data_IF_938364123537
#
_entry.id   IF_938364123537
#
_cell.length_a   1.000
_cell.length_b   1.000
_cell.length_c   1.000
_cell.angle_alpha   90.00
_cell.angle_beta   90.00
_cell.angle_gamma   90.00
#
_symmetry.space_group_name_H-M   'P 1'
#
loop_
_entity.id
_entity.type
_entity.pdbx_description
1 polymer ?
#
# COMPACT_ATOMS: atom_id res chain seq x y z
N UNK A 1 -14.05 -55.37 6.01
CA UNK A 1 -15.40 -55.23 5.33
C UNK A 1 -14.54 -54.31 4.06
N UNK A 2 -13.99 -54.79 2.82
CA UNK A 2 -13.89 -56.40 2.49
C UNK A 2 -12.45 -56.39 1.75
N UNK A 3 -11.97 -57.67 2.30
CA UNK A 3 -10.30 -57.76 1.93
C UNK A 3 -10.24 -58.61 0.70
N UNK A 4 -10.10 -58.66 -0.46
CA UNK A 4 -9.68 -59.28 -1.46
C UNK A 4 -8.29 -59.57 -1.35
N UNK A 5 -8.04 -61.06 -1.41
CA UNK A 5 -7.11 -61.98 -1.79
C UNK A 5 -6.98 -62.92 -2.75
N UNK A 6 -6.56 -62.50 -4.10
CA UNK A 6 -6.93 -63.71 -4.83
C UNK A 6 -5.63 -64.41 -4.59
N UNK A 7 -5.79 -65.88 -4.73
CA UNK A 7 -5.17 -67.08 -4.69
C UNK A 7 -5.02 -67.55 -6.25
N UNK A 8 -3.63 -67.44 -6.86
CA UNK A 8 -3.24 -67.67 -8.04
C UNK A 8 -2.56 -69.79 -7.61
N UNK A 9 -3.45 -70.49 -7.09
CA UNK A 9 -2.49 -71.87 -7.56
C UNK A 9 -2.71 -72.44 -8.46
N UNK A 10 -1.40 -72.20 -9.57
CA UNK A 10 -1.30 -73.27 -10.37
C UNK A 10 0.35 -73.89 -10.48
N UNK A 11 0.57 -75.07 -10.45
CA UNK A 11 1.73 -75.66 -10.40
C UNK A 11 2.84 -75.32 -9.66
N UNK A 12 2.82 -76.46 -8.83
CA UNK A 12 4.24 -76.67 -7.67
C UNK A 12 4.96 -77.84 -8.37
N UNK A 13 6.11 -77.38 -8.47
CA UNK A 13 7.35 -78.94 -8.48
C UNK A 13 8.10 -79.00 -6.88
N UNK A 14 7.98 -80.18 -6.26
CA UNK A 14 8.38 -80.75 -5.00
C UNK A 14 9.83 -80.27 -4.67
N UNK A 15 10.38 -78.64 -4.41
CA UNK A 15 11.50 -78.28 -3.95
C UNK A 15 11.75 -77.12 -3.85
N UNK A 16 10.79 -76.31 -2.85
CA UNK A 16 11.45 -74.81 -3.03
C UNK A 16 10.77 -73.79 -1.78
N UNK A 17 11.57 -73.35 -1.15
CA UNK A 17 11.24 -72.47 -0.14
C UNK A 17 10.17 -71.60 -0.62
N UNK A 18 9.30 -71.18 0.07
CA UNK A 18 8.16 -70.31 -0.26
C UNK A 18 8.28 -68.92 0.50
N UNK A 19 9.36 -68.29 -0.54
CA UNK A 19 9.99 -67.09 0.18
C UNK A 19 8.37 -65.73 -0.17
N UNK A 20 7.87 -65.94 1.10
CA UNK A 20 6.87 -64.87 1.21
C UNK A 20 7.43 -63.43 1.63
N UNK A 21 7.40 -62.72 -0.04
CA UNK A 21 8.06 -61.28 0.05
C UNK A 21 7.03 -60.62 0.36
N UNK A 22 7.27 -59.80 1.92
CA UNK A 22 6.14 -58.99 2.41
C UNK A 22 6.72 -57.56 1.90
N UNK A 23 5.39 -56.83 0.67
CA UNK A 23 5.70 -55.85 -0.03
C UNK A 23 5.52 -54.87 0.92
N UNK A 24 6.64 -54.61 1.59
CA UNK A 24 6.63 -53.34 2.74
C UNK A 24 6.16 -51.67 1.71
N UNK A 25 4.58 -51.49 1.95
CA UNK A 25 4.77 -50.45 1.51
C UNK A 25 5.66 -49.33 2.44
N UNK A 26 6.73 -48.66 1.05
CA UNK A 26 7.62 -47.98 1.59
C UNK A 26 7.62 -46.62 2.06
N UNK A 27 6.63 -46.06 3.26
CA UNK A 27 6.35 -45.23 4.15
C UNK A 27 7.53 -44.36 3.91
N UNK A 28 7.02 -43.42 2.51
CA UNK A 28 8.12 -41.81 2.26
C UNK A 28 8.47 -41.84 3.45
N UNK A 29 9.93 -41.65 4.34
CA UNK A 29 10.16 -40.86 4.82
C UNK A 29 9.21 -39.34 5.66
N UNK A 30 9.18 -40.02 6.70
CA UNK A 30 8.22 -38.18 7.20
C UNK A 30 8.99 -36.99 7.09
N UNK A 31 10.12 -37.09 7.25
CA UNK A 31 10.74 -35.57 6.94
C UNK A 31 11.02 -35.18 5.62
N UNK A 32 10.42 -35.84 4.60
CA UNK A 32 10.17 -35.05 3.32
C UNK A 32 9.14 -34.78 3.14
N UNK A 33 7.88 -34.94 3.91
CA UNK A 33 6.98 -34.12 4.69
C UNK A 33 6.95 -33.21 5.39
N UNK A 34 7.89 -33.17 6.06
CA UNK A 34 8.35 -31.90 6.46
C UNK A 34 8.99 -30.85 6.14
N UNK A 35 10.07 -31.02 5.31
CA UNK A 35 10.64 -30.11 4.47
C UNK A 35 9.58 -29.95 3.32
N UNK A 36 8.82 -30.31 2.62
CA UNK A 36 7.86 -29.87 1.75
C UNK A 36 7.37 -29.47 2.21
N UNK A 37 6.61 -29.21 3.63
CA UNK A 37 5.63 -28.10 4.13
C UNK A 37 6.69 -27.14 4.89
N UNK A 38 8.08 -26.82 5.37
CA UNK A 38 8.63 -26.15 5.21
C UNK A 38 8.93 -25.05 4.22
N UNK A 39 9.46 -25.70 2.98
CA UNK A 39 10.31 -24.84 1.81
C UNK A 39 8.88 -24.59 0.99
N UNK A 40 7.57 -24.84 1.21
CA UNK A 40 6.24 -24.39 0.81
C UNK A 40 6.37 -22.96 0.90
N UNK A 41 6.09 -22.66 1.74
CA UNK A 41 5.53 -21.10 1.96
C UNK A 41 7.14 -19.94 1.96
N UNK A 42 8.67 -21.02 1.92
CA UNK A 42 9.49 -19.67 0.90
C UNK A 42 9.34 -19.82 -0.24
N UNK A 43 9.11 -20.96 -1.08
CA UNK A 43 8.53 -20.77 -2.28
C UNK A 43 7.69 -19.93 -2.96
N UNK A 44 6.72 -19.79 -2.13
CA UNK A 44 4.79 -18.96 -2.43
C UNK A 44 5.67 -17.44 -2.31
N UNK A 45 6.29 -17.06 -0.98
CA UNK A 45 6.74 -15.83 -0.69
C UNK A 45 7.98 -15.60 -2.09
N UNK A 46 8.72 -16.34 -2.80
CA UNK A 46 9.91 -16.46 -3.21
C UNK A 46 9.02 -15.83 -4.68
N UNK A 47 7.96 -16.48 -4.99
CA UNK A 47 7.15 -16.22 -6.29
C UNK A 47 6.56 -15.15 -5.95
N UNK A 48 5.71 -14.88 -5.03
CA UNK A 48 5.30 -13.89 -4.87
C UNK A 48 6.12 -12.17 -5.31
N UNK A 49 7.40 -12.14 -4.20
CA UNK A 49 8.34 -11.31 -4.77
C UNK A 49 8.66 -11.13 -5.94
N UNK A 50 8.81 -12.32 -6.84
CA UNK A 50 9.03 -11.99 -8.37
C UNK A 50 7.96 -11.85 -9.08
N UNK A 51 6.96 -11.91 -9.04
CA UNK A 51 5.54 -11.36 -9.40
C UNK A 51 5.62 -10.01 -9.04
N UNK A 52 5.96 -9.36 -7.56
CA UNK A 52 6.08 -8.03 -7.66
C UNK A 52 6.84 -7.00 -8.22
N UNK A 53 8.21 -7.79 -8.41
CA UNK A 53 9.21 -7.46 -9.04
C UNK A 53 8.98 -7.19 -10.39
N UNK A 54 8.42 -8.31 -11.07
CA UNK A 54 8.24 -8.19 -13.01
C UNK A 54 7.03 -7.19 -12.85
N UNK A 55 5.98 -6.86 -11.90
CA UNK A 55 5.07 -5.93 -12.61
C UNK A 55 5.49 -4.11 -11.83
N UNK A 56 6.36 -4.29 -11.10
CA UNK A 56 6.62 -2.95 -10.94
C UNK A 56 7.92 -2.46 -10.24
N UNK A 57 8.84 -3.53 -10.20
CA UNK A 57 10.84 -3.38 -9.88
C UNK A 57 10.19 -3.30 -8.04
N UNK A 58 11.63 -2.49 -7.79
CA UNK A 58 11.81 -2.63 -6.26
C UNK A 58 10.33 -1.89 -5.38
N UNK A 59 10.06 -0.63 -6.43
CA UNK A 59 9.10 -0.23 -5.43
C UNK A 59 7.32 -1.23 -5.11
N UNK A 60 7.63 -2.41 -6.14
CA UNK A 60 5.63 -2.99 -5.96
C UNK A 60 6.61 -3.64 -5.04
N UNK A 61 7.79 -4.54 -4.38
CA UNK A 61 8.34 -5.70 -3.71
C UNK A 61 8.33 -4.43 -2.49
N UNK A 62 9.18 -3.35 -2.20
CA UNK A 62 8.98 -2.52 -1.04
C UNK A 62 7.63 -2.55 -0.23
N UNK A 63 6.75 -1.70 -1.20
CA UNK A 63 5.57 -1.62 -1.00
C UNK A 63 4.72 -3.19 -0.70
N UNK A 64 5.12 -4.14 -1.06
CA UNK A 64 4.20 -5.44 -0.48
C UNK A 64 5.19 -6.11 0.95
N UNK A 65 6.23 -5.60 0.88
CA UNK A 65 6.72 -5.83 2.70
C UNK A 65 6.41 -4.63 3.31
N UNK A 66 6.07 -3.39 3.22
CA UNK A 66 6.28 -2.09 4.12
C UNK A 66 4.66 -2.75 4.54
N UNK A 67 3.37 -2.25 3.31
CA UNK A 67 1.91 -1.71 4.06
C UNK A 67 1.47 -3.61 3.59
N UNK A 68 1.59 -4.57 3.69
CA UNK A 68 1.68 -5.56 3.13
C UNK A 68 0.98 -6.29 1.89
N UNK A 69 0.52 -7.55 1.75
CA UNK A 69 -0.21 -8.06 0.48
C UNK A 69 -1.78 -7.11 0.52
N UNK A 70 -1.51 -6.36 -0.61
CA UNK A 70 -3.05 -5.70 -0.35
C UNK A 70 -4.06 -6.78 -1.44
N UNK A 71 -5.05 -7.25 -0.50
CA UNK A 71 -5.62 -7.80 -1.43
C UNK A 71 -6.92 -7.21 -2.04
N UNK A 72 -6.68 -7.24 -3.14
CA UNK A 72 -7.52 -6.68 -4.52
C UNK A 72 -9.17 -7.87 -4.04
N UNK A 73 -9.80 -7.57 -3.80
CA UNK A 73 -11.26 -7.84 -4.42
C UNK A 73 -12.10 -6.83 -4.36
N UNK A 74 -13.38 -7.27 -5.50
CA UNK A 74 -14.26 -6.16 -5.53
C UNK A 74 -14.88 -5.72 -3.94
N UNK A 75 -15.73 -4.82 -3.39
CA UNK A 75 -16.31 -4.83 -2.70
C UNK A 75 -17.89 -4.43 -3.18
N UNK A 76 -18.82 -4.85 -2.31
CA UNK A 76 -20.75 -4.53 -2.69
C UNK A 76 -20.09 -3.32 -1.66
N UNK A 77 -21.35 -2.65 -2.45
CA UNK A 77 -21.48 -0.78 -1.78
C UNK A 77 -22.13 -1.05 -0.08
N UNK A 78 -22.52 -2.03 0.27
CA UNK A 78 -22.70 -2.54 1.68
C UNK A 78 -21.83 -3.50 2.56
N UNK A 79 -20.25 -3.51 1.58
CA UNK A 79 -18.86 -4.14 2.45
C UNK A 79 -18.65 -3.82 4.16
N UNK A 80 -18.90 -4.44 4.99
CA UNK A 80 -18.36 -4.19 6.21
C UNK A 80 -17.19 -3.29 6.61
N UNK A 81 -16.11 -3.97 5.29
CA UNK A 81 -14.67 -3.47 5.13
C UNK A 81 -14.74 -2.46 4.86
N UNK A 82 -15.46 -1.84 4.43
CA UNK A 82 -15.77 0.01 4.04
C UNK A 82 -16.25 0.67 5.10
N UNK A 83 -15.51 2.14 5.48
CA UNK A 83 -16.18 2.91 6.68
C UNK A 83 -17.16 3.30 6.53
N UNK A 84 -17.99 3.57 7.05
CA UNK A 84 -19.14 4.25 7.15
C UNK A 84 -19.46 5.18 6.61
N UNK A 85 -18.86 5.93 6.49
CA UNK A 85 -18.63 7.26 5.69
C UNK A 85 -18.82 6.80 4.07
N UNK A 86 -17.84 6.15 3.54
CA UNK A 86 -17.81 5.18 2.73
C UNK A 86 -19.11 4.60 1.93
N UNK A 87 -19.84 3.44 3.02
CA UNK A 87 -20.71 2.90 2.93
C UNK A 87 -22.12 4.13 2.45
N UNK A 88 -22.14 5.26 3.29
CA UNK A 88 -23.73 6.16 3.10
C UNK A 88 -22.86 6.77 1.98
N UNK A 89 -22.13 7.10 1.61
CA UNK A 89 -21.79 8.38 -0.12
C UNK A 89 -22.22 6.87 -1.01
N UNK A 90 -21.74 5.55 -1.31
CA UNK A 90 -22.53 4.63 -1.89
C UNK A 90 -23.57 4.36 -1.86
N UNK A 91 -24.46 4.29 -0.88
CA UNK A 91 -26.08 4.88 -1.02
C UNK A 91 -26.66 5.74 -1.19
N UNK A 92 -25.84 6.88 -1.64
CA UNK A 92 -26.53 7.61 -2.13
C UNK A 92 -26.60 9.01 -0.81
N UNK A 93 -26.17 8.91 0.40
CA UNK A 93 -26.21 9.90 1.70
C UNK A 93 -24.49 10.47 1.16
N UNK A 94 -25.06 11.24 0.71
CA UNK A 94 -23.57 12.16 0.58
C UNK A 94 -23.23 13.82 1.31
N UNK A 95 -24.44 14.13 1.81
CA UNK A 95 -24.48 15.67 2.22
C UNK A 95 -24.34 14.95 3.56
N UNK A 96 -23.29 15.81 4.88
CA UNK A 96 -22.83 15.49 5.80
C UNK A 96 -23.68 16.64 6.63
N UNK A 97 -23.79 16.33 8.37
CA UNK A 97 -24.35 17.41 8.65
C UNK A 97 -23.53 18.28 9.05
N UNK A 98 -23.61 19.82 9.31
CA UNK A 98 -23.73 21.27 9.30
C UNK A 98 -22.06 20.83 10.16
N UNK A 99 -21.42 21.45 9.61
CA UNK A 99 -20.19 21.36 10.04
C UNK A 99 -20.21 22.06 11.70
N UNK A 100 -19.39 21.76 12.72
CA UNK A 100 -19.06 22.50 13.96
C UNK A 100 -17.67 23.22 13.64
N UNK A 101 -17.90 24.27 14.55
CA UNK A 101 -16.12 25.18 14.41
C UNK A 101 -15.52 24.52 14.44
N UNK A 102 -14.22 24.95 14.25
CA UNK A 102 -12.60 24.09 14.08
C UNK A 102 -12.13 24.29 15.57
N UNK A 103 -11.95 23.75 16.66
CA UNK A 103 -10.80 24.40 17.42
C UNK A 103 -9.62 23.79 16.77
N UNK A 104 -8.64 24.95 16.92
CA UNK A 104 -7.46 24.98 16.73
C UNK A 104 -6.91 24.97 18.13
N UNK A 105 -5.60 24.08 17.97
CA UNK A 105 -4.90 23.88 19.09
C UNK A 105 -3.37 24.43 18.64
N UNK A 106 -2.60 25.09 19.35
CA UNK A 106 -1.32 25.31 18.89
C UNK A 106 -0.42 24.22 19.62
N UNK A 107 0.40 23.48 18.65
CA UNK A 107 1.36 22.54 19.02
C UNK A 107 2.67 23.47 18.87
N UNK A 108 3.09 24.12 18.48
CA UNK A 108 4.06 24.78 18.24
C UNK A 108 3.84 25.99 17.71
N UNK A 109 5.07 26.83 17.79
CA UNK A 109 4.62 28.33 17.30
C UNK A 109 4.38 28.49 15.87
N UNK A 110 3.28 28.65 15.46
CA UNK A 110 3.03 28.47 13.85
C UNK A 110 2.57 27.44 13.55
N UNK A 111 2.25 26.54 14.45
CA UNK A 111 1.49 24.76 13.72
C UNK A 111 0.82 25.35 14.48
N UNK A 112 -0.56 25.24 14.29
CA UNK A 112 -1.60 24.81 14.84
C UNK A 112 -2.57 23.52 13.91
N UNK A 113 -3.03 22.80 14.91
CA UNK A 113 -3.92 21.34 14.88
C UNK A 113 -5.46 21.44 15.03
N UNK A 114 -5.83 20.68 14.06
CA UNK A 114 -7.46 20.74 14.36
C UNK A 114 -7.69 19.29 14.19
N UNK A 115 -9.00 18.74 14.99
CA UNK A 115 -10.04 17.17 14.48
C UNK A 115 -10.84 18.14 13.89
N UNK A 116 -11.55 17.35 12.90
CA UNK A 116 -13.17 18.39 12.83
C UNK A 116 -14.10 16.59 12.25
N UNK A 117 -14.49 16.64 13.88
CA UNK A 117 -15.59 15.07 13.03
C UNK A 117 -16.58 15.06 12.01
N UNK A 118 -16.53 14.29 11.59
CA UNK A 118 -17.34 14.35 10.15
C UNK A 118 -18.82 13.73 10.65
N UNK A 119 -20.08 14.15 10.76
CA UNK A 119 -21.14 13.63 11.00
C UNK A 119 -22.19 13.46 9.79
N UNK A 120 -23.18 12.65 10.27
CA UNK A 120 -24.35 12.09 9.31
C UNK A 120 -25.35 11.87 9.73
N UNK A 121 -26.18 12.19 9.85
CA UNK A 121 -27.49 12.21 10.43
C UNK A 121 -27.19 11.50 12.44
N UNK A 122 -26.49 12.85 12.63
CA UNK A 122 -26.24 13.36 13.78
C UNK A 122 -25.19 11.96 14.69
N UNK A 123 -24.72 10.97 13.63
CA UNK A 123 -23.36 10.38 14.16
C UNK A 123 -22.28 10.45 13.79
N UNK A 124 -21.02 10.16 14.07
CA UNK A 124 -19.63 10.45 13.54
C UNK A 124 -19.53 8.85 12.22
N UNK A 125 -18.71 9.65 11.36
CA UNK A 125 -19.11 8.51 10.24
C UNK A 125 -17.74 9.05 9.37
N UNK A 126 -16.72 9.79 9.95
CA UNK A 126 -15.42 10.11 9.55
C UNK A 126 -14.61 11.03 10.23
N UNK A 127 -13.51 11.95 10.30
CA UNK A 127 -13.07 12.96 11.02
C UNK A 127 -12.06 13.38 9.70
N UNK A 128 -11.84 14.69 9.71
CA UNK A 128 -10.78 15.79 9.06
C UNK A 128 -9.65 15.95 10.02
N UNK A 129 -8.42 15.75 9.69
CA UNK A 129 -7.12 15.83 10.54
C UNK A 129 -6.84 17.39 9.88
N UNK A 130 -6.75 18.20 10.50
CA UNK A 130 -6.22 19.75 10.03
C UNK A 130 -5.12 20.25 10.38
N UNK A 131 -4.16 20.87 9.95
CA UNK A 131 -3.10 21.21 9.77
C UNK A 131 -2.88 22.79 9.48
N UNK A 132 -2.72 23.84 10.07
CA UNK A 132 -2.51 25.39 9.77
C UNK A 132 -0.84 25.70 10.01
N UNK A 133 -0.21 26.04 8.93
CA UNK A 133 1.35 26.60 9.43
C UNK A 133 1.65 27.84 8.67
N UNK A 134 2.42 28.29 9.40
CA UNK A 134 2.97 29.71 9.05
C UNK A 134 4.04 29.55 8.21
N UNK A 135 4.18 29.75 7.12
CA UNK A 135 5.00 29.66 6.39
C UNK A 135 6.28 30.72 6.45
N UNK A 136 6.27 31.66 6.96
CA UNK A 136 7.17 32.31 7.38
C UNK A 136 8.14 31.60 8.78
N UNK A 137 7.68 30.72 9.28
CA UNK A 137 8.32 30.05 10.57
C UNK A 137 8.66 28.60 10.16
N UNK A 138 8.09 28.41 9.06
CA UNK A 138 8.16 26.68 8.91
C UNK A 138 8.77 26.58 7.42
N UNK A 139 9.56 25.76 6.90
CA UNK A 139 10.23 25.81 5.42
C UNK A 139 9.87 24.38 5.03
N UNK A 140 9.19 24.82 3.74
CA UNK A 140 8.29 23.31 3.21
C UNK A 140 9.76 22.45 2.34
N UNK A 141 9.12 21.65 1.51
CA UNK A 141 10.45 20.82 0.95
C UNK A 141 9.29 19.42 0.44
N UNK A 142 9.12 19.31 -0.88
CA UNK A 142 9.10 18.36 -1.70
C UNK A 142 9.84 17.28 -1.60
N UNK A 143 9.76 15.96 -1.20
CA UNK A 143 10.93 14.75 -1.40
C UNK A 143 10.30 13.49 -2.23
N UNK A 144 11.16 12.73 -2.92
CA UNK A 144 10.42 11.71 -3.27
C UNK A 144 11.99 11.20 -3.24
N UNK A 145 11.47 9.20 -2.84
CA UNK A 145 12.14 8.45 -2.97
C UNK A 145 11.73 7.16 -4.32
N UNK A 146 12.09 7.12 -5.40
CA UNK A 146 11.33 5.89 -6.08
C UNK A 146 11.31 4.53 -5.80
N UNK A 147 11.93 4.35 -5.15
CA UNK A 147 12.57 2.63 -4.33
C UNK A 147 11.12 2.06 -3.33
N UNK A 148 10.31 3.27 -2.62
CA UNK A 148 8.87 3.28 -2.36
C UNK A 148 9.07 2.28 -1.11
N UNK A 149 10.68 2.58 -0.37
CA UNK A 149 10.65 2.10 0.82
C UNK A 149 10.89 3.02 2.17
N UNK A 150 9.63 3.77 1.47
CA UNK A 150 9.83 5.32 2.90
C UNK A 150 8.01 5.27 2.95
N UNK A 151 7.43 5.02 4.37
CA UNK A 151 5.98 5.92 4.51
C UNK A 151 6.59 6.63 4.82
N UNK A 152 5.21 7.18 5.50
CA UNK A 152 5.47 8.72 5.93
C UNK A 152 5.62 8.90 7.20
N UNK A 153 6.06 7.95 8.39
CA UNK A 153 6.63 7.67 9.53
C UNK A 153 8.14 7.70 8.97
N UNK A 154 8.58 6.55 8.21
CA UNK A 154 10.06 6.87 7.34
C UNK A 154 10.25 7.97 7.21
N UNK A 155 9.56 8.90 6.71
CA UNK A 155 9.77 10.01 6.36
C UNK A 155 10.02 11.28 7.53
N UNK A 156 9.39 11.45 8.11
CA UNK A 156 9.52 12.28 10.03
C UNK A 156 10.68 11.48 10.44
N UNK A 157 11.19 10.54 10.77
CA UNK A 157 12.11 9.87 11.29
C UNK A 157 13.61 10.55 10.37
N UNK A 158 13.42 10.34 9.41
CA UNK A 158 14.95 10.68 8.42
C UNK A 158 14.81 11.90 8.47
N UNK A 159 13.86 12.98 8.37
CA UNK A 159 14.36 14.29 8.24
C UNK A 159 13.60 15.12 9.35
N UNK A 160 13.04 14.84 10.53
CA UNK A 160 13.16 15.62 11.68
C UNK A 160 12.16 16.67 11.46
N UNK A 161 11.15 16.28 10.83
CA UNK A 161 9.89 17.30 9.67
C UNK A 161 9.01 17.46 11.25
N UNK A 162 8.48 18.70 11.47
CA UNK A 162 6.83 18.58 12.46
C UNK A 162 6.14 18.05 11.93
N UNK A 163 6.24 17.71 10.15
CA UNK A 163 4.84 17.03 9.46
C UNK A 163 5.13 16.60 7.80
N UNK A 164 4.42 15.55 8.16
CA UNK A 164 4.75 15.24 6.73
C UNK A 164 3.17 14.69 6.06
N UNK A 165 3.39 15.06 4.96
CA UNK A 165 2.22 14.21 4.32
C UNK A 165 2.17 13.86 3.04
N UNK A 166 1.44 12.93 2.44
CA UNK A 166 1.38 12.15 1.10
C UNK A 166 1.37 13.69 -0.11
N UNK A 167 2.13 13.96 -0.87
CA UNK A 167 1.69 14.94 -1.63
C UNK A 167 1.02 14.62 -3.18
N UNK A 168 2.00 13.86 -4.21
CA UNK A 168 1.27 14.00 -5.38
C UNK A 168 0.93 12.04 -5.79
N UNK A 169 0.50 12.10 -7.14
CA UNK A 169 0.28 10.64 -7.35
C UNK A 169 1.11 10.12 -8.05
N UNK A 170 1.53 8.78 -8.13
CA UNK A 170 2.44 7.92 -8.87
C UNK A 170 2.32 7.01 -9.47
N UNK A 171 3.29 5.80 -10.51
CA UNK A 171 2.90 5.15 -11.28
C UNK A 171 3.24 3.93 -10.14
N UNK A 172 3.25 2.62 -10.89
CA UNK A 172 3.42 1.29 -10.10
C UNK A 172 4.71 1.31 -10.30
N UNK A 173 5.62 1.78 -10.38
CA UNK A 173 7.19 1.84 -10.65
C UNK A 173 7.77 3.13 -10.02
N UNK A 174 6.73 3.91 -9.23
CA UNK A 174 7.65 4.93 -8.24
C UNK A 174 7.73 6.08 -8.59
N UNK A 175 7.24 6.23 -9.67
CA UNK A 175 7.82 7.58 -10.37
C UNK A 175 6.27 8.20 -10.89
N UNK A 176 6.56 9.74 -9.90
CA UNK A 176 5.28 10.81 -10.25
C UNK A 176 4.53 10.66 -11.61
N UNK A 177 3.51 10.49 -11.48
CA UNK A 177 2.31 11.02 -12.13
C UNK A 177 1.97 12.21 -13.06
N UNK A 178 2.35 13.66 -11.89
CA UNK A 178 1.99 14.65 -11.82
C UNK A 178 3.26 15.26 -12.07
N UNK A 179 3.88 16.60 -12.29
CA UNK A 179 4.89 17.64 -12.25
C UNK A 179 5.43 17.56 -10.78
N UNK A 180 6.34 17.05 -10.46
CA UNK A 180 6.73 16.93 -9.37
C UNK A 180 8.46 17.81 -9.08
N UNK A 181 8.77 18.82 -8.78
CA UNK A 181 10.16 19.40 -8.86
C UNK A 181 10.43 19.64 -7.01
N UNK A 182 12.14 19.10 -6.85
CA UNK A 182 12.29 18.91 -5.33
C UNK A 182 13.74 19.42 -5.74
N UNK A 183 13.99 20.53 -4.78
CA UNK A 183 15.76 20.82 -4.66
C UNK A 183 16.28 21.49 -6.29
N UNK A 184 15.38 21.95 -7.12
CA UNK A 184 15.86 21.89 -8.65
C UNK A 184 15.45 21.11 -9.42
N UNK A 185 14.99 19.87 -8.90
CA UNK A 185 15.76 18.86 -10.00
C UNK A 185 13.55 18.38 -10.39
N UNK A 186 13.77 18.19 -11.71
CA UNK A 186 12.17 17.63 -11.91
C UNK A 186 12.50 16.08 -12.47
N UNK A 187 11.35 15.82 -10.91
CA UNK A 187 11.04 14.36 -11.40
C UNK A 187 9.97 13.51 -12.03
N UNK A 188 9.01 14.54 -12.06
CA UNK A 188 7.66 13.94 -13.13
C UNK A 188 7.92 14.58 -14.40
N UNK A 189 6.86 14.39 -15.39
CA UNK A 189 6.22 13.96 -16.59
C UNK A 189 7.15 15.78 -16.78
N UNK A 190 7.59 15.78 -18.42
CA UNK A 190 7.71 17.26 -19.02
C UNK A 190 6.76 17.79 -19.19
N UNK A 191 5.50 17.13 -19.85
CA UNK A 191 4.48 17.70 -20.60
C UNK A 191 3.09 17.10 -19.37
N UNK A 192 2.23 18.41 -18.86
CA UNK A 192 1.26 17.61 -18.15
C UNK A 192 0.17 18.34 -18.39
N UNK A 193 -0.86 17.96 -18.81
CA UNK A 193 -2.41 18.89 -19.34
C UNK A 193 -2.85 19.30 -17.38
N UNK A 194 -2.57 20.09 -17.16
CA UNK A 194 -2.86 21.01 -15.89
C UNK A 194 -4.42 21.00 -15.89
N UNK A 195 -5.16 20.29 -14.82
CA UNK A 195 -6.27 20.54 -14.41
C UNK A 195 -6.33 20.76 -13.17
N UNK A 196 -5.33 20.66 -12.51
CA UNK A 196 -5.26 20.91 -11.10
C UNK A 196 -4.44 21.93 -10.51
N UNK A 197 -4.40 22.79 -9.30
CA UNK A 197 -3.44 23.56 -8.97
C UNK A 197 -2.30 23.04 -8.13
N UNK A 198 -0.99 23.84 -8.15
CA UNK A 198 0.17 23.11 -7.34
C UNK A 198 0.28 23.94 -5.96
N UNK A 199 1.41 23.16 -5.48
CA UNK A 199 2.16 23.74 -4.01
C UNK A 199 3.73 24.63 -4.54
N UNK A 200 3.67 24.99 -4.14
CA UNK A 200 5.04 26.09 -4.64
C UNK A 200 5.54 26.20 -3.19
N UNK A 201 6.69 25.92 -3.20
CA UNK A 201 7.99 26.61 -1.55
C UNK A 201 9.08 26.76 -2.15
N UNK A 202 9.59 27.50 -1.30
CA UNK A 202 10.70 28.66 -2.41
C UNK A 202 11.10 29.04 -3.41
N UNK A 203 12.15 29.99 -3.67
CA UNK A 203 12.36 30.06 -4.83
C UNK A 203 11.33 31.39 -5.72
N UNK A 204 10.59 31.64 -6.46
CA UNK A 204 9.68 32.78 -7.02
C UNK A 204 8.53 32.70 -5.98
N UNK A 205 8.46 32.32 -4.64
CA UNK A 205 7.69 32.50 -3.45
C UNK A 205 8.19 33.49 -2.97
N UNK A 206 9.52 33.95 -2.81
CA UNK A 206 10.24 34.52 -1.87
C UNK A 206 10.99 33.78 -0.81
N UNK A 207 11.67 34.23 -0.26
CA UNK A 207 12.17 33.41 0.98
C UNK A 207 11.32 32.86 2.47
N UNK A 208 11.34 31.70 2.46
CA UNK A 208 9.89 31.48 3.52
C UNK A 208 8.51 31.25 2.70
N UNK A 209 8.16 31.59 1.47
CA UNK A 209 7.32 31.59 0.64
C UNK A 209 6.40 30.12 0.82
N UNK A 210 5.59 30.01 0.61
CA UNK A 210 4.38 28.97 0.43
C UNK A 210 3.47 29.73 -0.07
N UNK A 211 3.08 29.00 -1.54
CA UNK A 211 1.83 29.65 -2.35
C UNK A 211 1.11 28.11 -2.93
N UNK A 212 -0.19 28.18 -3.27
CA UNK A 212 -0.88 27.50 -3.96
C UNK A 212 -1.28 28.21 -5.29
N UNK A 213 -0.51 27.62 -6.61
CA UNK A 213 -0.92 28.27 -8.03
C UNK A 213 -1.92 27.50 -8.30
N UNK A 214 -2.54 28.21 -8.72
CA UNK A 214 -3.50 27.39 -10.36
C UNK A 214 -3.33 27.47 -11.41
N UNK A 215 -3.24 26.33 -12.02
CA UNK A 215 -2.44 25.78 -13.14
C UNK A 215 -3.55 25.13 -14.20
N UNK A 216 -4.84 25.54 -14.25
CA UNK A 216 -6.23 25.17 -14.89
C UNK A 216 -5.75 25.96 -16.07
N UNK A 217 -5.57 24.71 -17.43
CA UNK A 217 -5.35 25.67 -19.09
C UNK A 217 -4.11 26.07 -18.87
N UNK A 218 -3.05 25.81 -17.72
CA UNK A 218 -1.54 26.07 -18.44
C UNK A 218 -0.94 25.00 -18.30
N UNK A 219 -0.32 24.95 -19.68
CA UNK A 219 0.48 23.87 -20.08
C UNK A 219 1.69 23.40 -19.29
N UNK A 220 1.70 22.71 -18.18
CA UNK A 220 2.93 23.03 -17.71
C UNK A 220 4.64 22.58 -18.25
N UNK A 221 4.58 23.40 -19.61
CA UNK A 221 5.46 23.34 -20.42
C UNK A 221 6.88 24.15 -19.85
N UNK A 222 8.04 23.50 -18.61
CA UNK A 222 8.58 24.08 -18.43
C UNK A 222 10.16 24.05 -19.55
N UNK A 223 11.04 25.04 -19.30
CA UNK A 223 12.08 25.08 -20.66
C UNK A 223 12.76 23.93 -20.27
#
# INVERSE_FOLDING_TARGET
MITASSRVCRGVPPSGHCLIRTIGKGQAPRWRWILALALTPVLVASVAVGIAYGKGGWYAVNVMLRRGANVWGDAARDDPRLSRGIRLSLAGQRTPDAVEPVRWNQVATGLEVAELPVRAAGRPVDALLLSRIDPARYRFRVLNRPEGDRDVGGWMAATGAALVVNGGYYTRHGAPDTPVVSDGHRLGPASYQATHGAFVAGGSAGPGGARLVDLAGLDCAGP
#
